data_IF_237490228099
#
_entry.id   IF_237490228099
#
_cell.length_a   1.000
_cell.length_b   1.000
_cell.length_c   1.000
_cell.angle_alpha   90.00
_cell.angle_beta   90.00
_cell.angle_gamma   90.00
#
_symmetry.space_group_name_H-M   'P 1'
#
loop_
_entity.id
_entity.type
_entity.pdbx_description
1 polymer ?
#
# COMPACT_ATOMS: atom_id res chain seq x y z
N UNK A 1 -15.34 15.65 -16.04
CA UNK A 1 -16.01 15.87 -14.80
C UNK A 1 -15.30 15.41 -13.55
N UNK A 2 -14.66 15.91 -12.44
CA UNK A 2 -14.16 15.76 -10.85
C UNK A 2 -15.54 15.63 -10.30
N UNK A 3 -15.56 13.43 -9.94
CA UNK A 3 -16.60 13.41 -9.03
C UNK A 3 -16.41 14.09 -7.75
N UNK A 4 -17.39 14.54 -7.10
CA UNK A 4 -17.88 14.57 -5.57
C UNK A 4 -17.13 14.09 -4.68
N UNK A 5 -16.77 14.77 -3.84
CA UNK A 5 -15.58 13.83 -2.55
C UNK A 5 -16.69 13.65 -1.12
N UNK A 6 -16.59 12.29 -1.20
CA UNK A 6 -17.82 11.80 -0.29
C UNK A 6 -16.65 12.23 1.29
N UNK A 7 -17.54 12.61 2.39
CA UNK A 7 -17.08 12.85 3.59
C UNK A 7 -16.97 11.48 4.01
N UNK A 8 -15.86 11.05 4.69
CA UNK A 8 -15.92 9.82 5.80
C UNK A 8 -15.74 10.55 6.85
N UNK A 9 -16.41 10.01 8.14
CA UNK A 9 -15.99 10.28 9.53
C UNK A 9 -15.51 8.89 10.40
N UNK A 10 -14.27 9.15 10.87
CA UNK A 10 -13.61 8.15 11.66
C UNK A 10 -12.58 8.33 12.79
N UNK A 11 -12.48 7.70 13.80
CA UNK A 11 -11.92 7.98 14.71
C UNK A 11 -10.33 7.02 14.44
N UNK A 12 -9.31 7.80 14.65
CA UNK A 12 -8.17 7.43 14.69
C UNK A 12 -7.40 8.15 16.30
N UNK A 13 -5.96 7.09 16.67
CA UNK A 13 -5.64 7.50 17.64
C UNK A 13 -5.01 8.26 17.83
N UNK A 14 -5.24 9.77 18.79
CA UNK A 14 -4.42 11.01 18.82
C UNK A 14 -3.20 11.22 18.60
N UNK A 15 -2.27 9.91 18.63
CA UNK A 15 -0.95 10.00 17.95
C UNK A 15 -0.48 10.05 17.07
N UNK A 16 -1.11 8.82 16.22
CA UNK A 16 -1.08 9.29 14.89
C UNK A 16 -1.65 10.83 14.17
N UNK A 17 -2.80 10.95 14.87
CA UNK A 17 -3.38 12.35 14.26
C UNK A 17 -2.31 13.13 14.35
N UNK A 18 -2.15 13.52 15.41
CA UNK A 18 -0.87 14.41 15.61
C UNK A 18 0.41 14.03 14.78
N UNK A 19 0.89 13.27 14.62
CA UNK A 19 2.11 12.72 13.81
C UNK A 19 2.06 12.91 12.24
N UNK A 20 0.48 12.92 11.47
CA UNK A 20 0.25 13.06 10.49
C UNK A 20 0.19 14.59 10.41
N UNK A 21 -0.95 15.11 11.29
CA UNK A 21 -0.85 16.67 10.79
C UNK A 21 0.44 17.06 10.96
N UNK A 22 1.09 16.92 11.90
CA UNK A 22 3.17 17.53 11.83
C UNK A 22 3.63 17.11 10.67
N UNK A 23 3.30 15.96 9.37
CA UNK A 23 4.46 16.08 8.97
C UNK A 23 3.42 16.54 7.51
N UNK A 24 2.35 16.96 7.57
CA UNK A 24 1.38 17.29 6.23
C UNK A 24 1.30 18.46 5.91
N UNK A 25 1.06 18.99 7.70
CA UNK A 25 0.42 20.38 7.84
C UNK A 25 -1.02 20.49 7.78
N UNK A 26 -1.59 21.91 7.78
CA UNK A 26 -2.82 22.06 8.03
C UNK A 26 -3.89 21.89 7.14
N UNK A 27 -3.36 21.95 5.80
CA UNK A 27 -4.37 21.17 4.66
C UNK A 27 -4.25 20.13 4.22
N UNK A 28 -3.00 19.30 4.25
CA UNK A 28 -2.73 17.89 3.88
C UNK A 28 -3.10 16.52 4.28
N UNK A 29 -4.12 16.79 5.63
CA UNK A 29 -4.32 15.61 6.33
C UNK A 29 -5.29 14.68 4.85
N UNK A 30 -6.34 15.49 4.44
CA UNK A 30 -7.39 14.99 3.35
C UNK A 30 -6.57 14.41 2.04
N UNK A 31 -5.90 14.77 1.77
CA UNK A 31 -4.75 14.71 0.59
C UNK A 31 -4.05 12.89 0.93
N UNK A 32 -3.31 13.01 2.30
CA UNK A 32 -2.87 12.27 2.72
C UNK A 32 -3.35 10.38 3.13
N UNK A 33 -4.46 10.91 3.63
CA UNK A 33 -5.61 9.93 4.13
C UNK A 33 -6.06 9.07 2.52
N UNK A 34 -6.51 10.27 1.73
CA UNK A 34 -7.14 9.67 0.32
C UNK A 34 -5.39 8.38 -0.38
N UNK A 35 -4.52 9.14 -0.42
CA UNK A 35 -3.56 8.25 -0.18
C UNK A 35 -3.22 7.18 0.25
N UNK A 36 -3.45 6.88 1.59
CA UNK A 36 -2.69 6.01 1.87
C UNK A 36 -3.73 5.02 1.82
N UNK A 37 -5.30 5.55 2.15
CA UNK A 37 -6.47 4.47 1.27
C UNK A 37 -6.36 3.85 0.45
N UNK A 38 -5.86 4.15 -0.76
CA UNK A 38 -5.49 3.89 -1.80
C UNK A 38 -4.38 3.05 -2.24
N UNK A 39 -3.36 3.21 -1.60
CA UNK A 39 -2.27 2.34 -0.92
C UNK A 39 -2.30 1.26 -0.21
N UNK A 40 -3.60 1.26 0.75
CA UNK A 40 -4.16 -0.30 1.33
C UNK A 40 -4.50 -0.80 0.86
N UNK A 41 -5.63 -0.02 -0.28
CA UNK A 41 -6.64 -1.14 -1.20
C UNK A 41 -5.47 -1.55 -2.53
N UNK A 42 -4.35 -1.22 -2.70
CA UNK A 42 -3.81 -1.71 -3.96
C UNK A 42 -3.23 -2.64 -2.98
N UNK A 43 -2.59 -2.68 -1.88
CA UNK A 43 -1.63 -3.77 -1.17
C UNK A 43 -2.51 -5.05 -0.94
N UNK A 44 -3.74 -4.50 -0.58
CA UNK A 44 -4.75 -5.80 -0.22
C UNK A 44 -4.92 -6.61 -1.29
N UNK A 45 -5.61 -6.05 -2.82
CA UNK A 45 -5.28 -6.22 -3.89
C UNK A 45 -4.42 -7.11 -4.87
N UNK A 46 -3.10 -6.74 -4.06
CA UNK A 46 -1.80 -7.16 -4.77
C UNK A 46 -1.31 -8.55 -3.67
N UNK A 47 -1.68 -8.58 -2.82
CA UNK A 47 -1.67 -9.85 -1.97
C UNK A 47 -2.23 -10.92 -2.03
N UNK A 48 -4.05 -10.69 -2.39
CA UNK A 48 -5.16 -11.52 -3.22
C UNK A 48 -4.46 -12.15 -4.15
N UNK A 49 -4.14 -11.39 -5.23
CA UNK A 49 -3.40 -11.88 -6.72
C UNK A 49 -2.15 -13.19 -6.15
N UNK A 50 -1.20 -12.52 -5.46
CA UNK A 50 0.11 -13.00 -5.39
C UNK A 50 -0.86 -14.61 -4.28
N UNK A 51 -1.50 -14.63 -3.37
CA UNK A 51 -1.93 -15.79 -2.82
C UNK A 51 -2.45 -16.64 -3.97
N UNK A 52 -3.62 -16.31 -5.20
CA UNK A 52 -4.14 -16.67 -5.80
C UNK A 52 -2.94 -17.31 -6.87
N UNK A 53 -1.65 -16.63 -7.33
CA UNK A 53 -0.65 -17.23 -7.69
C UNK A 53 -0.15 -18.85 -7.34
N UNK A 54 0.23 -18.49 -5.70
CA UNK A 54 0.48 -19.05 -5.00
C UNK A 54 -0.04 -20.50 -5.18
N UNK A 55 -1.62 -20.25 -4.73
CA UNK A 55 -2.24 -21.49 -5.04
C UNK A 55 -2.13 -22.78 -6.22
N UNK A 56 -1.89 -21.08 -7.65
CA UNK A 56 -1.77 -22.06 -9.17
C UNK A 56 -1.12 -22.34 -9.14
N UNK A 57 0.58 -22.40 -9.31
CA UNK A 57 1.41 -22.51 -9.55
C UNK A 57 2.35 -23.38 -8.45
N UNK A 58 2.33 -22.95 -7.41
CA UNK A 58 3.09 -23.50 -5.84
C UNK A 58 3.79 -22.48 -5.53
N UNK A 59 4.72 -22.74 -4.72
CA UNK A 59 5.71 -21.88 -4.13
C UNK A 59 6.68 -21.17 -5.33
N UNK A 60 7.21 -20.85 -5.52
CA UNK A 60 8.52 -20.22 -5.76
C UNK A 60 9.66 -20.73 -5.60
N UNK A 61 10.41 -21.87 -6.59
CA UNK A 61 11.88 -22.72 -6.40
C UNK A 61 12.69 -21.45 -5.78
N UNK A 62 13.38 -22.18 -4.81
CA UNK A 62 14.49 -21.36 -4.16
C UNK A 62 15.77 -21.38 -5.34
N UNK A 63 16.06 -21.99 -6.27
CA UNK A 63 16.68 -21.95 -7.34
C UNK A 63 16.47 -20.93 -7.80
N UNK A 64 15.39 -20.61 -8.65
CA UNK A 64 14.95 -19.29 -9.38
C UNK A 64 14.91 -18.20 -8.43
N UNK A 65 14.96 -17.98 -7.09
CA UNK A 65 14.65 -16.69 -6.55
C UNK A 65 16.13 -16.29 -6.28
N UNK A 66 17.31 -17.40 -6.55
CA UNK A 66 18.76 -17.48 -5.82
C UNK A 66 18.96 -16.70 -6.94
N UNK A 67 18.84 -17.36 -8.63
CA UNK A 67 19.27 -16.62 -9.90
C UNK A 67 18.78 -15.51 -9.83
N UNK A 68 17.06 -15.05 -9.61
CA UNK A 68 16.82 -13.62 -9.89
C UNK A 68 17.09 -12.57 -8.89
N UNK A 69 17.85 -12.63 -7.55
CA UNK A 69 18.18 -12.08 -6.66
C UNK A 69 19.96 -11.59 -7.43
N UNK A 70 20.75 -12.91 -8.15
CA UNK A 70 21.89 -12.63 -8.55
C UNK A 70 22.09 -11.54 -9.63
N UNK A 71 21.31 -11.45 -10.58
CA UNK A 71 20.72 -10.80 -11.74
C UNK A 71 20.60 -9.04 -11.22
N UNK A 72 19.85 -8.93 -10.31
CA UNK A 72 18.90 -7.80 -10.16
C UNK A 72 20.06 -7.02 -9.49
N UNK A 73 21.15 -7.63 -8.44
CA UNK A 73 21.89 -7.00 -8.24
C UNK A 73 23.57 -6.34 -8.79
N UNK A 74 23.12 -7.21 -9.87
CA UNK A 74 24.08 -6.57 -10.73
C UNK A 74 23.60 -5.71 -12.28
N UNK A 75 22.57 -4.37 -11.63
CA UNK A 75 22.36 -3.16 -12.46
C UNK A 75 22.64 -2.44 -11.69
#
# INVERSE_FOLDING_TARGET
MTKPAEKLSVSVPSDLARSVRRRVGPRGLSGFVARAMQHELEREQLGAYLEELDRELGPVPARVLKEARRTWRGR
#
